data_IF_102877111280
#
_entry.id   IF_102877111280
#
_cell.length_a   1.000
_cell.length_b   1.000
_cell.length_c   1.000
_cell.angle_alpha   90.00
_cell.angle_beta   90.00
_cell.angle_gamma   90.00
#
_symmetry.space_group_name_H-M   'P 1'
#
loop_
_entity.id
_entity.type
_entity.pdbx_description
1 polymer ?
#
# COMPACT_ATOMS: atom_id res chain seq x y z
N UNK A 1 3.63 49.46 73.99
CA UNK A 1 3.08 50.10 72.91
C UNK A 1 2.72 49.59 71.95
N UNK A 2 1.63 49.05 71.60
CA UNK A 2 0.71 48.31 71.03
C UNK A 2 1.05 48.70 69.41
N UNK A 3 2.10 48.39 68.08
CA UNK A 3 2.17 48.57 67.10
C UNK A 3 1.24 47.15 66.47
N UNK A 4 0.17 48.06 65.39
CA UNK A 4 -0.72 47.56 64.93
C UNK A 4 -0.19 46.57 63.56
N UNK A 5 -0.54 45.40 63.35
CA UNK A 5 -0.56 44.62 62.30
C UNK A 5 -1.09 45.30 61.51
N UNK A 6 -1.11 45.59 59.90
CA UNK A 6 -1.71 45.75 58.99
C UNK A 6 -2.32 44.50 58.72
N UNK A 7 -3.46 44.39 59.43
CA UNK A 7 -4.34 43.33 58.71
C UNK A 7 -5.53 44.00 57.64
N UNK A 8 -5.41 42.97 56.54
CA UNK A 8 -6.10 43.37 55.28
C UNK A 8 -6.08 44.25 54.18
N UNK A 9 -4.99 43.32 53.05
CA UNK A 9 -5.67 43.41 51.92
C UNK A 9 -4.71 42.75 50.94
N UNK A 10 -4.80 41.29 51.14
CA UNK A 10 -3.91 39.96 49.56
C UNK A 10 -4.92 38.77 49.25
N UNK A 11 -6.32 38.93 49.78
CA UNK A 11 -6.82 37.63 49.01
C UNK A 11 -8.29 38.06 48.46
N UNK A 12 -7.86 38.40 47.02
CA UNK A 12 -8.86 38.74 46.14
C UNK A 12 -9.02 37.18 46.20
N UNK A 13 -10.95 36.95 45.97
CA UNK A 13 -11.11 35.44 45.68
C UNK A 13 -10.58 34.85 44.66
N UNK A 14 -10.60 36.06 43.38
CA UNK A 14 -10.13 35.96 42.20
C UNK A 14 -8.86 34.70 41.95
N UNK A 15 -7.71 35.89 42.95
CA UNK A 15 -6.36 35.35 42.81
C UNK A 15 -6.09 33.98 43.62
N UNK A 16 -7.37 33.90 44.63
CA UNK A 16 -7.05 32.58 45.95
C UNK A 16 -7.58 31.29 44.65
N UNK A 17 -8.47 31.74 43.46
CA UNK A 17 -8.83 30.26 42.84
C UNK A 17 -8.39 30.29 42.06
N UNK A 18 -7.17 31.41 41.25
CA UNK A 18 -6.12 30.76 40.20
C UNK A 18 -5.10 30.43 41.16
N UNK A 19 -4.42 30.77 42.54
CA UNK A 19 -3.64 29.89 42.99
C UNK A 19 -3.82 28.54 43.33
N UNK A 20 -5.48 28.28 43.43
CA UNK A 20 -6.00 27.04 43.88
C UNK A 20 -5.82 26.12 42.55
N UNK A 21 -5.86 26.36 41.55
CA UNK A 21 -6.32 25.72 40.62
C UNK A 21 -4.58 25.74 39.71
N UNK A 22 -4.06 26.40 39.86
CA UNK A 22 -2.63 26.21 40.03
C UNK A 22 -1.50 24.98 40.50
N UNK A 23 -1.99 25.50 41.55
CA UNK A 23 -2.16 24.02 43.19
C UNK A 23 -2.23 22.64 42.48
N UNK A 24 -3.29 22.85 41.89
CA UNK A 24 -4.48 21.11 41.15
C UNK A 24 -3.88 20.82 39.96
N UNK A 25 -3.15 21.91 38.91
CA UNK A 25 -2.17 21.58 38.14
C UNK A 25 -1.35 21.14 38.03
N UNK A 26 -0.59 21.36 38.98
CA UNK A 26 0.85 21.05 39.78
C UNK A 26 1.02 19.56 40.75
N UNK A 27 -0.46 19.41 41.41
CA UNK A 27 -0.15 17.82 41.65
C UNK A 27 -0.77 16.87 40.90
N UNK A 28 -1.61 17.20 39.80
CA UNK A 28 -1.62 16.10 38.56
C UNK A 28 0.00 15.80 38.34
N UNK A 29 0.44 16.76 37.51
CA UNK A 29 1.49 16.88 37.13
C UNK A 29 2.98 15.90 38.05
N UNK A 30 2.63 16.28 39.10
CA UNK A 30 3.20 15.38 40.34
C UNK A 30 2.80 14.09 40.51
N UNK A 31 1.52 13.44 40.63
CA UNK A 31 0.80 12.45 40.23
C UNK A 31 1.46 11.05 39.17
N UNK A 32 1.09 12.43 38.03
CA UNK A 32 1.76 11.40 36.76
C UNK A 32 3.12 11.32 36.16
N UNK A 33 3.99 12.25 36.96
CA UNK A 33 5.21 11.62 37.18
C UNK A 33 5.56 10.47 38.08
N UNK A 34 5.59 10.74 39.43
CA UNK A 34 5.46 9.94 40.20
C UNK A 34 5.60 8.54 39.59
N UNK A 35 4.08 8.38 39.04
CA UNK A 35 3.86 7.02 38.46
C UNK A 35 4.22 6.82 37.20
N UNK A 36 5.01 7.20 36.40
CA UNK A 36 5.79 7.68 35.32
C UNK A 36 7.28 6.70 35.81
N UNK A 37 7.89 7.68 36.83
CA UNK A 37 8.94 7.00 36.94
C UNK A 37 8.93 5.72 38.16
N UNK A 38 7.95 5.27 38.31
CA UNK A 38 7.83 4.35 39.37
C UNK A 38 8.21 2.82 38.33
N UNK A 39 7.24 3.19 37.36
CA UNK A 39 7.17 2.30 36.01
C UNK A 39 8.30 2.30 35.79
N UNK A 40 9.21 2.87 35.13
CA UNK A 40 10.37 2.84 34.07
C UNK A 40 11.67 2.98 34.96
N UNK A 41 11.62 3.57 36.24
CA UNK A 41 12.49 3.95 37.09
C UNK A 41 12.97 2.83 38.61
N UNK A 42 12.20 2.07 38.89
CA UNK A 42 12.01 1.44 40.30
C UNK A 42 12.78 2.15 41.08
N UNK A 43 12.67 2.82 42.46
CA UNK A 43 13.46 3.46 42.76
C UNK A 43 14.58 4.92 42.90
N UNK A 44 13.75 5.65 41.76
CA UNK A 44 14.53 6.87 41.60
C UNK A 44 12.89 7.72 41.65
N UNK A 45 13.19 8.86 42.30
CA UNK A 45 12.15 10.08 42.18
C UNK A 45 12.77 10.85 40.78
N UNK A 46 11.59 11.45 40.54
CA UNK A 46 11.57 12.39 39.34
C UNK A 46 12.52 13.52 39.92
N UNK A 47 13.47 14.23 38.40
CA UNK A 47 14.12 15.05 38.79
C UNK A 47 13.69 16.04 39.13
N UNK A 48 14.37 17.12 40.22
CA UNK A 48 13.71 18.40 40.71
C UNK A 48 14.19 19.21 39.50
N UNK A 49 12.91 20.08 39.21
CA UNK A 49 12.99 21.24 37.70
C UNK A 49 11.97 22.91 38.31
N UNK A 50 12.31 23.42 37.18
CA UNK A 50 11.86 24.70 37.89
C UNK A 50 10.36 24.96 37.74
N UNK A 51 9.56 25.03 38.62
CA UNK A 51 8.17 25.42 38.48
C UNK A 51 7.90 26.73 37.97
N UNK A 52 7.74 26.90 36.48
CA UNK A 52 7.40 28.15 36.23
C UNK A 52 6.24 27.91 35.08
N UNK A 53 5.19 28.62 34.85
CA UNK A 53 3.56 28.45 34.16
C UNK A 53 4.19 27.89 32.94
N UNK A 54 5.85 28.27 32.21
CA UNK A 54 5.70 27.48 30.81
C UNK A 54 6.17 26.13 31.10
N UNK A 55 6.72 25.66 31.96
CA UNK A 55 6.64 24.23 32.13
C UNK A 55 5.85 23.64 32.68
N UNK A 56 4.84 24.13 33.32
CA UNK A 56 3.48 23.48 33.48
C UNK A 56 2.21 23.34 32.37
N UNK A 57 2.88 24.06 31.62
CA UNK A 57 1.87 23.82 30.58
C UNK A 57 2.50 22.91 29.11
N UNK A 58 4.04 23.09 29.34
CA UNK A 58 4.63 21.76 28.72
C UNK A 58 4.48 20.12 29.58
N UNK A 59 4.64 20.29 30.43
CA UNK A 59 4.33 18.91 31.43
C UNK A 59 2.62 18.93 31.00
N UNK A 60 1.67 19.10 30.88
CA UNK A 60 0.70 19.17 30.75
C UNK A 60 0.08 19.00 29.17
N UNK A 61 0.77 19.30 28.57
CA UNK A 61 1.00 18.63 26.87
C UNK A 61 1.53 17.65 26.73
N UNK A 62 2.81 17.35 27.44
CA UNK A 62 3.46 15.68 27.91
C UNK A 62 2.25 14.59 28.02
N UNK A 63 2.12 14.97 29.04
CA UNK A 63 0.93 14.22 29.91
C UNK A 63 -0.37 13.74 28.45
N UNK A 64 -0.62 14.89 28.15
CA UNK A 64 -2.00 14.86 27.42
C UNK A 64 -1.36 13.72 26.33
N UNK A 65 -0.34 13.85 25.71
CA UNK A 65 0.50 13.36 24.58
C UNK A 65 0.65 11.82 24.66
N UNK A 66 1.02 11.88 26.04
CA UNK A 66 1.17 10.06 26.80
C UNK A 66 0.07 9.23 26.58
N UNK A 67 -1.45 10.20 27.40
CA UNK A 67 -2.54 9.39 27.89
C UNK A 67 -2.94 9.04 26.00
N UNK A 68 -3.01 9.80 25.17
CA UNK A 68 -3.49 9.82 24.04
C UNK A 68 -2.88 8.51 23.75
N UNK A 69 -1.27 8.07 23.79
CA UNK A 69 -0.60 7.74 22.65
C UNK A 69 -0.65 6.32 23.84
N UNK A 70 -1.49 6.41 25.00
CA UNK A 70 -1.61 5.03 25.62
C UNK A 70 -3.10 4.40 25.00
N UNK A 71 -3.91 5.63 25.08
CA UNK A 71 -5.28 4.65 24.45
C UNK A 71 -5.00 3.74 22.96
N UNK A 72 -4.00 4.76 22.02
CA UNK A 72 -3.93 4.48 20.59
C UNK A 72 -3.19 3.06 21.33
N UNK A 73 -2.51 2.86 21.36
CA UNK A 73 -1.91 1.10 22.07
C UNK A 73 -2.76 0.05 22.16
N UNK A 74 -3.31 0.62 23.67
CA UNK A 74 -4.59 -0.32 23.96
C UNK A 74 -5.48 -0.34 22.81
N UNK A 75 -5.83 0.22 21.98
CA UNK A 75 -6.52 0.17 20.99
C UNK A 75 -6.15 -0.57 19.83
N UNK A 76 -5.07 -0.45 19.28
CA UNK A 76 -4.13 -1.59 18.41
C UNK A 76 -4.24 -2.83 19.05
N UNK A 77 -3.79 -2.89 20.30
CA UNK A 77 -3.78 -3.91 21.31
C UNK A 77 -4.84 -4.85 21.51
N UNK A 78 -6.04 -4.55 21.44
CA UNK A 78 -7.74 -4.53 21.26
C UNK A 78 -7.92 -5.56 19.94
N UNK A 79 -7.94 -4.06 19.34
CA UNK A 79 -7.78 -4.87 17.48
C UNK A 79 -6.96 -6.26 17.26
N UNK A 80 -6.11 -6.35 17.72
CA UNK A 80 -5.39 -7.45 17.37
C UNK A 80 -5.79 -8.77 18.21
N UNK A 81 -5.74 -8.57 19.66
CA UNK A 81 -6.35 -9.61 20.36
C UNK A 81 -8.11 -10.15 19.42
N UNK A 82 -8.70 -9.04 19.03
CA UNK A 82 -9.83 -9.76 18.61
C UNK A 82 -9.73 -10.29 16.91
N UNK A 83 -8.82 -9.40 16.33
CA UNK A 83 -8.38 -10.19 15.03
C UNK A 83 -7.90 -11.52 15.06
N UNK A 84 -7.15 -12.02 16.30
CA UNK A 84 -6.68 -12.87 16.68
C UNK A 84 -7.57 -13.99 17.02
N UNK A 85 -9.00 -13.68 17.80
CA UNK A 85 -9.73 -14.86 18.00
C UNK A 85 -10.95 -15.09 16.67
N UNK A 86 -11.39 -13.85 15.96
CA UNK A 86 -11.75 -14.20 14.66
C UNK A 86 -10.80 -15.38 13.44
N UNK A 87 -9.61 -15.29 13.47
CA UNK A 87 -8.79 -16.25 12.86
C UNK A 87 -8.68 -17.44 13.76
N UNK A 88 -8.68 -17.63 14.57
CA UNK A 88 -8.59 -19.00 15.49
C UNK A 88 -10.47 -19.64 15.47
N UNK A 89 -11.12 -18.73 15.34
CA UNK A 89 -12.69 -19.32 15.23
C UNK A 89 -12.90 -19.82 14.07
N UNK A 90 -12.58 -19.03 13.12
CA UNK A 90 -12.41 -19.81 11.31
C UNK A 90 -11.10 -20.86 11.32
N UNK A 91 -10.65 -20.95 12.27
CA UNK A 91 -9.67 -21.96 12.57
C UNK A 91 -10.39 -23.37 13.06
N UNK A 92 -11.14 -23.26 13.32
CA UNK A 92 -12.10 -24.28 13.99
C UNK A 92 -13.26 -24.50 13.60
N UNK A 93 -13.51 -23.89 12.25
CA UNK A 93 -14.96 -24.53 11.36
C UNK A 93 -14.67 -26.03 11.30
N UNK A 94 -16.25 -26.18 11.19
CA UNK A 94 -16.38 -27.78 10.25
C UNK A 94 -15.74 -28.18 9.03
N UNK A 95 -15.88 -27.14 7.90
CA UNK A 95 -15.60 -27.10 6.87
C UNK A 95 -14.33 -27.38 6.57
N UNK A 96 -13.31 -27.71 7.68
CA UNK A 96 -11.41 -27.64 7.31
C UNK A 96 -11.46 -28.78 6.75
N UNK A 97 -12.54 -30.12 7.06
CA UNK A 97 -11.50 -31.15 6.83
C UNK A 97 -11.46 -31.13 5.46
N UNK A 98 -12.38 -31.11 5.07
CA UNK A 98 -12.37 -30.91 3.20
C UNK A 98 -11.73 -29.73 2.58
N UNK A 99 -11.77 -28.97 3.49
CA UNK A 99 -10.35 -27.64 2.91
C UNK A 99 -9.40 -28.06 3.18
N UNK A 100 -8.71 -29.04 4.29
CA UNK A 100 -7.15 -29.43 4.73
C UNK A 100 -7.31 -30.58 3.61
N UNK A 101 -8.13 -31.54 3.32
CA UNK A 101 -7.68 -33.04 2.48
C UNK A 101 -7.80 -32.27 0.72
N UNK A 102 -8.49 -31.08 0.78
CA UNK A 102 -7.85 -30.37 -0.59
C UNK A 102 -6.68 -29.50 -0.96
N UNK A 103 -6.30 -28.97 0.34
CA UNK A 103 -4.80 -28.14 -0.02
C UNK A 103 -3.98 -29.50 0.29
N UNK A 104 -3.77 -30.55 0.75
CA UNK A 104 -3.07 -31.91 0.96
C UNK A 104 -3.22 -32.50 -0.50
N UNK A 105 -4.12 -32.55 -1.03
CA UNK A 105 -4.32 -32.70 -2.11
C UNK A 105 -3.59 -32.24 -3.54
N UNK A 106 -3.55 -31.12 -3.27
CA UNK A 106 -2.34 -29.77 -3.93
C UNK A 106 -1.68 -29.62 -3.90
N UNK A 107 -1.05 -30.36 -2.90
CA UNK A 107 0.42 -29.85 -2.18
C UNK A 107 1.09 -31.13 -3.11
N UNK A 108 0.61 -32.44 -2.91
CA UNK A 108 1.21 -33.63 -3.46
C UNK A 108 0.95 -34.06 -5.09
N UNK A 109 0.67 -33.04 -5.86
CA UNK A 109 0.19 -32.23 -7.22
C UNK A 109 1.27 -31.50 -7.11
N UNK A 110 2.04 -31.10 -6.89
CA UNK A 110 2.98 -29.95 -7.12
C UNK A 110 4.08 -30.05 -7.49
N UNK A 111 4.79 -29.68 -8.61
CA UNK A 111 5.84 -29.86 -8.80
C UNK A 111 7.26 -29.55 -7.76
N UNK A 112 8.25 -29.68 -8.02
CA UNK A 112 9.61 -29.42 -6.81
C UNK A 112 9.56 -27.70 -7.57
N UNK A 113 9.41 -27.28 -8.52
CA UNK A 113 9.73 -25.68 -8.26
C UNK A 113 8.55 -24.98 -8.25
N UNK A 114 7.19 -25.51 -8.18
CA UNK A 114 6.04 -25.20 -7.92
C UNK A 114 5.96 -25.06 -5.98
N UNK A 115 6.45 -26.15 -5.40
CA UNK A 115 6.58 -25.73 -4.26
C UNK A 115 7.76 -24.95 -3.24
N UNK A 116 8.83 -25.12 -4.19
CA UNK A 116 9.96 -23.74 -4.15
C UNK A 116 9.42 -22.48 -4.21
N UNK A 117 8.69 -22.28 -5.60
CA UNK A 117 8.24 -20.74 -5.73
C UNK A 117 7.33 -20.46 -4.93
N UNK A 118 6.18 -21.45 -4.08
CA UNK A 118 5.45 -21.34 -2.86
C UNK A 118 5.87 -20.78 -1.75
N UNK A 119 7.13 -21.21 -1.08
CA UNK A 119 7.81 -21.30 -0.32
C UNK A 119 8.47 -19.81 -0.53
N UNK A 120 8.97 -19.48 -1.47
CA UNK A 120 9.55 -18.09 -1.53
C UNK A 120 8.17 -16.78 -1.43
N UNK A 121 6.97 -17.46 -1.91
CA UNK A 121 6.25 -16.25 -2.29
C UNK A 121 6.10 -16.02 -0.42
N UNK A 122 5.57 -17.29 0.16
CA UNK A 122 5.17 -17.23 1.83
C UNK A 122 6.06 -16.72 2.20
N UNK A 123 7.51 -16.61 1.85
CA UNK A 123 8.79 -16.18 2.91
C UNK A 123 8.51 -14.83 2.48
N UNK A 124 8.52 -13.88 1.18
CA UNK A 124 8.30 -12.64 0.59
C UNK A 124 7.13 -12.13 1.35
N UNK A 125 5.99 -12.82 1.60
CA UNK A 125 4.63 -11.69 1.52
C UNK A 125 4.86 -11.88 3.40
N UNK A 126 5.47 -12.77 4.13
CA UNK A 126 6.06 -12.59 5.33
C UNK A 126 6.46 -11.70 5.70
N UNK A 127 7.72 -10.97 4.84
CA UNK A 127 8.88 -10.38 5.08
C UNK A 127 8.16 -8.89 4.41
N UNK A 128 7.14 -8.82 3.64
CA UNK A 128 6.78 -7.47 3.04
C UNK A 128 5.17 -7.49 4.03
N UNK A 129 4.73 -7.70 5.24
CA UNK A 129 3.82 -7.77 5.70
C UNK A 129 2.09 -7.97 5.01
N UNK A 130 2.47 -8.77 3.78
CA UNK A 130 1.19 -8.71 2.94
C UNK A 130 0.21 -10.19 2.87
N UNK A 131 -1.20 -10.08 3.46
CA UNK A 131 -1.72 -11.21 3.95
C UNK A 131 -1.79 -11.63 2.84
N UNK A 132 -2.44 -11.57 1.63
CA UNK A 132 -2.98 -12.31 0.42
C UNK A 132 -1.94 -11.73 -1.05
N UNK A 133 -1.22 -12.26 -1.15
CA UNK A 133 0.08 -12.11 -1.70
C UNK A 133 -0.47 -12.64 -3.15
N UNK A 134 -0.31 -11.53 -4.03
CA UNK A 134 -0.43 -11.90 -5.53
C UNK A 134 1.23 -12.21 -6.21
N UNK A 135 1.25 -12.70 -7.22
CA UNK A 135 2.85 -12.98 -7.99
C UNK A 135 2.82 -11.31 -7.79
N UNK A 136 1.87 -10.49 -8.88
CA UNK A 136 2.42 -9.05 -9.08
C UNK A 136 2.49 -8.35 -8.04
N UNK A 137 1.52 -8.25 -7.09
CA UNK A 137 1.64 -7.58 -5.66
C UNK A 137 3.36 -7.47 -5.34
N UNK A 138 3.84 -9.06 -5.01
CA UNK A 138 5.24 -8.87 -4.40
C UNK A 138 6.05 -8.54 -5.76
N UNK A 139 5.63 -9.08 -6.72
CA UNK A 139 6.88 -8.08 -7.40
C UNK A 139 6.86 -6.36 -7.89
N UNK A 140 5.70 -6.05 -7.37
CA UNK A 140 5.84 -4.75 -7.73
C UNK A 140 6.35 -4.04 -6.29
N UNK A 141 6.53 -4.84 -5.16
CA UNK A 141 7.07 -4.84 -3.52
C UNK A 141 8.34 -5.10 -4.06
N UNK A 142 8.85 -6.04 -4.54
CA UNK A 142 10.67 -6.10 -5.28
C UNK A 142 11.06 -4.57 -5.60
N UNK A 143 10.14 -3.94 -6.52
CA UNK A 143 10.75 -3.55 -7.89
C UNK A 143 10.86 -1.93 -7.07
N UNK A 144 10.29 -1.84 -5.85
CA UNK A 144 10.14 -0.48 -5.31
C UNK A 144 11.09 -0.62 -4.32
N UNK A 145 11.24 -1.59 -3.48
CA UNK A 145 12.80 -2.24 -2.84
C UNK A 145 13.33 -1.97 -3.46
N UNK A 146 13.81 -2.28 -4.58
CA UNK A 146 15.08 -2.36 -5.42
C UNK A 146 15.37 -0.60 -5.75
N UNK A 147 14.12 0.10 -6.63
CA UNK A 147 14.40 1.38 -6.45
C UNK A 147 14.71 2.05 -5.52
N UNK A 148 14.21 2.63 -4.32
CA UNK A 148 14.90 2.60 -2.85
C UNK A 148 16.03 2.24 -2.72
N UNK A 149 16.93 1.07 -3.05
CA UNK A 149 17.85 0.88 -2.47
C UNK A 149 18.56 1.18 -3.10
N UNK A 150 18.38 1.55 -4.90
CA UNK A 150 19.52 2.17 -5.77
C UNK A 150 19.24 3.57 -5.34
N UNK A 151 18.52 4.43 -4.70
CA UNK A 151 18.45 5.75 -4.41
C UNK A 151 19.24 5.94 -3.56
N UNK A 152 19.26 4.81 -2.69
CA UNK A 152 20.14 5.21 -1.35
C UNK A 152 21.32 4.97 -1.59
N UNK A 153 21.79 4.02 -2.12
CA UNK A 153 23.15 3.85 -2.91
C UNK A 153 24.05 5.10 -3.85
N UNK A 154 22.81 5.72 -4.42
CA UNK A 154 23.26 6.48 -5.42
C UNK A 154 23.27 7.72 -4.58
N UNK A 155 22.44 8.56 -3.56
CA UNK A 155 22.94 9.34 -2.43
C UNK A 155 24.18 8.85 -1.54
N UNK A 156 24.45 7.84 -1.22
CA UNK A 156 25.61 7.23 -0.80
C UNK A 156 26.64 8.04 -0.77
N UNK A 157 26.96 7.19 -2.63
CA UNK A 157 27.85 7.15 -3.72
C UNK A 157 28.28 8.92 -3.38
N UNK A 158 27.32 9.50 -3.99
CA UNK A 158 27.32 11.11 -3.73
C UNK A 158 27.92 11.78 -2.73
N UNK A 159 27.54 11.62 -1.27
CA UNK A 159 27.71 12.25 0.17
C UNK A 159 29.18 11.74 -0.12
N UNK A 160 29.65 10.25 -0.87
CA UNK A 160 31.21 10.09 -0.57
C UNK A 160 32.07 11.01 -1.00
N UNK A 161 31.79 11.55 -2.43
CA UNK A 161 32.13 12.03 -3.31
C UNK A 161 32.43 13.65 -2.93
N UNK A 162 31.61 14.15 -2.38
CA UNK A 162 31.60 15.49 -1.48
C UNK A 162 32.69 15.21 -0.51
N UNK A 163 32.65 14.20 0.40
CA UNK A 163 32.95 14.30 1.68
C UNK A 163 34.44 14.32 1.27
N UNK A 164 35.07 13.39 -0.20
CA UNK A 164 36.53 13.15 -0.44
C UNK A 164 37.12 14.84 -0.87
N UNK A 165 36.14 15.16 -2.16
CA UNK A 165 36.45 17.11 -2.10
C UNK A 165 36.59 17.63 -1.17
N UNK A 166 35.74 17.72 0.29
CA UNK A 166 36.37 18.69 0.92
C UNK A 166 36.94 18.23 1.66
N UNK A 167 37.81 16.98 1.98
CA UNK A 167 38.95 16.47 2.82
C UNK A 167 40.14 16.58 1.88
N UNK A 168 40.22 16.20 0.59
CA UNK A 168 41.05 16.47 -0.41
C UNK A 168 41.38 18.08 -0.66
N UNK A 169 40.98 18.71 -0.94
CA UNK A 169 40.80 20.04 -2.04
C UNK A 169 40.50 21.08 -1.03
N UNK A 170 39.27 21.50 -0.98
CA UNK A 170 38.40 22.34 -0.08
C UNK A 170 39.38 22.82 1.45
N UNK A 171 39.56 21.45 2.28
CA UNK A 171 40.35 21.96 3.46
C UNK A 171 41.91 22.21 3.46
N UNK A 172 42.64 21.42 2.81
CA UNK A 172 43.93 21.79 2.41
C UNK A 172 44.49 23.49 1.66
N UNK A 173 43.44 23.33 1.09
CA UNK A 173 42.90 25.11 0.14
C UNK A 173 42.64 26.26 1.45
N UNK A 174 41.74 25.99 2.40
CA UNK A 174 41.43 26.78 3.08
C UNK A 174 43.00 26.85 4.20
N UNK A 175 43.28 25.67 4.49
CA UNK A 175 44.24 25.68 5.44
C UNK A 175 45.81 26.55 4.85
N UNK A 176 46.18 26.41 3.63
CA UNK A 176 47.16 26.67 3.22
C UNK A 176 46.95 28.08 2.48
N UNK A 177 46.08 28.67 2.39
CA UNK A 177 45.64 30.11 2.53
C UNK A 177 45.52 30.63 4.06
N UNK A 178 44.96 30.23 4.84
CA UNK A 178 45.37 30.57 6.47
C UNK A 178 46.39 30.73 7.03
N UNK A 179 47.51 29.81 6.47
CA UNK A 179 48.53 29.71 6.77
C UNK A 179 49.66 30.64 5.72
N UNK A 180 49.33 31.40 5.20
CA UNK A 180 49.99 32.26 4.32
C UNK A 180 49.42 33.71 5.07
N UNK A 181 48.21 33.43 5.03
CA UNK A 181 47.79 34.94 6.36
C UNK A 181 48.27 34.79 7.59
N UNK A 182 49.02 34.27 8.01
CA UNK A 182 49.60 34.46 9.20
C UNK A 182 51.24 34.13 9.46
N UNK A 183 52.00 33.49 8.41
CA UNK A 183 53.37 33.33 8.33
C UNK A 183 53.75 34.93 8.20
N UNK A 184 53.22 36.00 6.92
CA UNK A 184 53.72 37.50 6.84
C UNK A 184 52.59 38.87 6.91
N UNK A 185 53.00 39.49 7.13
CA UNK A 185 52.32 40.54 7.51
C UNK A 185 51.78 41.07 6.30
N UNK A 186 50.39 40.94 6.29
CA UNK A 186 49.68 41.14 5.03
C UNK A 186 49.79 41.55 3.72
N UNK A 187 50.36 41.88 2.98
CA UNK A 187 50.16 42.39 1.81
C UNK A 187 49.45 41.71 0.98
N UNK A 188 48.10 42.76 1.16
CA UNK A 188 46.86 42.30 0.04
C UNK A 188 47.19 41.72 -1.33
N UNK A 189 47.06 40.00 -2.04
CA UNK A 189 47.18 39.87 -3.12
C UNK A 189 46.22 40.91 -4.06
N UNK A 190 47.13 41.76 -4.57
CA UNK A 190 46.28 42.42 -5.61
C UNK A 190 45.21 42.37 -6.67
N UNK A 191 45.61 40.91 -7.51
CA UNK A 191 45.02 40.51 -7.83
C UNK A 191 43.23 39.44 -7.31
N UNK A 192 43.31 39.54 -6.05
CA UNK A 192 41.88 39.50 -5.63
C UNK A 192 40.44 39.60 -5.86
N UNK A 193 41.03 41.54 -6.17
CA UNK A 193 39.47 41.85 -6.45
C UNK A 193 38.56 41.46 -8.50
N UNK A 194 39.88 41.10 -9.00
CA UNK A 194 40.12 40.85 -10.31
C UNK A 194 39.64 39.20 -10.25
N UNK A 195 39.89 38.36 -9.28
CA UNK A 195 39.71 37.30 -9.23
C UNK A 195 38.76 36.99 -8.67
N UNK A 196 37.57 38.09 -7.41
CA UNK A 196 36.52 38.41 -7.04
C UNK A 196 35.62 38.32 -7.97
N UNK A 197 35.99 39.28 -9.12
CA UNK A 197 34.92 39.50 -10.45
C UNK A 197 35.20 38.67 -11.56
N UNK A 198 36.08 37.90 -11.60
CA UNK A 198 35.73 36.58 -12.69
C UNK A 198 35.25 35.60 -12.29
N UNK A 199 35.17 35.45 -10.40
CA UNK A 199 34.06 34.51 -10.18
C UNK A 199 32.35 34.96 -9.70
N UNK A 200 32.35 36.11 -9.79
CA UNK A 200 31.18 36.83 -10.47
C UNK A 200 30.37 36.39 -11.27
N UNK A 201 31.66 37.11 -12.31
CA UNK A 201 31.08 36.64 -13.72
C UNK A 201 30.55 35.01 -14.38
N UNK A 202 31.79 34.13 -13.44
CA UNK A 202 31.45 32.94 -13.45
C UNK A 202 30.22 32.56 -12.97
N UNK A 203 29.83 32.60 -11.77
CA UNK A 203 29.09 32.41 -11.45
C UNK A 203 27.44 32.94 -12.37
N UNK A 204 27.36 34.37 -12.63
CA UNK A 204 26.78 34.90 -13.24
C UNK A 204 26.25 34.66 -14.79
N UNK A 205 27.58 34.09 -15.30
CA UNK A 205 26.94 33.50 -16.71
C UNK A 205 26.29 32.13 -16.01
N UNK A 206 27.23 31.22 -14.93
CA UNK A 206 26.13 29.81 -15.12
C UNK A 206 24.68 30.04 -14.52
N UNK A 207 24.33 30.76 -13.54
CA UNK A 207 23.24 31.51 -13.21
C UNK A 207 22.44 31.62 -13.94
N UNK A 208 22.66 32.33 -15.37
CA UNK A 208 22.10 32.88 -16.91
C UNK A 208 21.75 31.33 -17.16
N UNK A 209 22.89 30.65 -17.39
CA UNK A 209 22.49 28.90 -18.00
C UNK A 209 21.71 28.18 -17.25
N UNK A 210 20.91 28.14 -15.90
CA UNK A 210 20.16 27.28 -15.00
C UNK A 210 18.91 27.41 -15.65
N UNK A 211 18.21 28.87 -15.80
CA UNK A 211 16.73 28.57 -16.62
C UNK A 211 16.75 27.62 -17.86
N UNK A 212 17.65 27.80 -18.95
CA UNK A 212 17.61 26.81 -19.85
C UNK A 212 18.18 25.87 -19.77
N UNK A 213 18.98 25.34 -19.07
CA UNK A 213 19.20 24.24 -18.82
C UNK A 213 18.03 23.51 -17.84
N UNK A 214 17.16 24.29 -16.88
CA UNK A 214 15.91 23.89 -16.46
C UNK A 214 14.86 23.44 -17.15
N UNK A 215 14.67 24.63 -18.71
CA UNK A 215 13.81 24.56 -19.29
C UNK A 215 13.95 23.06 -20.26
N UNK A 216 15.32 22.98 -20.76
CA UNK A 216 15.52 21.55 -21.79
C UNK A 216 15.24 20.20 -20.55
N UNK A 217 15.71 20.21 -19.21
CA UNK A 217 15.09 19.13 -18.53
C UNK A 217 13.52 19.37 -18.40
N UNK A 218 13.04 20.34 -18.36
CA UNK A 218 11.31 20.07 -18.09
C UNK A 218 10.44 20.06 -19.63
N UNK A 219 11.58 20.33 -20.92
CA UNK A 219 11.27 19.83 -22.15
C UNK A 219 12.08 18.44 -22.48
N UNK A 220 12.67 18.17 -21.95
CA UNK A 220 13.09 16.24 -22.06
C UNK A 220 11.85 15.69 -21.01
N UNK A 221 11.63 16.05 -19.82
CA UNK A 221 10.52 15.47 -19.04
C UNK A 221 9.21 15.54 -20.04
N UNK A 222 8.82 16.47 -20.36
CA UNK A 222 7.40 16.87 -21.15
C UNK A 222 7.68 15.82 -22.70
N UNK A 223 8.83 15.68 -23.41
CA UNK A 223 8.94 15.05 -24.38
C UNK A 223 8.62 13.43 -24.02
N UNK A 224 9.40 13.14 -22.82
CA UNK A 224 9.19 11.48 -22.46
C UNK A 224 7.53 11.67 -22.29
N UNK A 225 6.90 12.88 -21.34
CA UNK A 225 5.54 12.18 -21.72
C UNK A 225 4.34 12.41 -23.26
N UNK A 226 5.15 13.01 -23.66
CA UNK A 226 4.73 13.12 -25.03
C UNK A 226 4.75 11.54 -25.51
N UNK A 227 6.08 11.07 -25.46
CA UNK A 227 6.33 9.35 -25.77
C UNK A 227 5.49 8.19 -25.54
N UNK A 228 5.09 8.96 -23.77
CA UNK A 228 3.66 8.36 -23.49
C UNK A 228 2.63 8.33 -23.79
N UNK A 229 2.11 9.84 -24.80
CA UNK A 229 1.24 9.53 -25.44
C UNK A 229 0.97 8.54 -26.34
N UNK A 230 1.76 8.05 -26.89
CA UNK A 230 1.88 7.12 -28.11
C UNK A 230 1.99 5.51 -27.30
N UNK A 231 2.09 5.70 -26.05
CA UNK A 231 2.13 4.51 -25.17
C UNK A 231 0.38 4.20 -24.71
N UNK A 232 -0.73 3.80 -25.03
CA UNK A 232 -1.78 3.67 -24.07
C UNK A 232 -1.66 3.30 -23.12
N UNK A 233 -2.29 4.45 -22.29
CA UNK A 233 -2.33 4.58 -21.00
C UNK A 233 -2.71 3.11 -20.48
N UNK A 234 -2.18 2.56 -19.08
CA UNK A 234 -3.26 1.93 -18.65
C UNK A 234 -4.77 1.62 -18.36
N UNK A 235 -5.25 2.73 -17.91
CA UNK A 235 -6.71 3.03 -18.05
C UNK A 235 -7.59 2.54 -19.24
N UNK A 236 -6.57 3.16 -20.46
CA UNK A 236 -7.30 2.56 -21.97
C UNK A 236 -7.09 1.30 -22.00
N UNK A 237 -6.30 0.77 -21.74
CA UNK A 237 -5.66 -0.48 -22.45
C UNK A 237 -7.25 -1.66 -21.35
N UNK A 238 -7.26 -1.10 -20.06
CA UNK A 238 -8.21 -1.92 -19.02
C UNK A 238 -9.35 -1.33 -19.75
N UNK A 239 -10.02 -0.68 -19.86
CA UNK A 239 -11.40 -0.24 -20.99
C UNK A 239 -11.68 -0.90 -22.49
N UNK A 240 -10.22 -0.79 -22.84
CA UNK A 240 -10.39 -1.82 -24.16
C UNK A 240 -10.39 -3.09 -23.55
N UNK A 241 -9.39 -3.88 -23.01
CA UNK A 241 -9.76 -5.47 -22.23
C UNK A 241 -11.35 -5.29 -21.91
N UNK A 242 -11.89 -4.49 -20.84
CA UNK A 242 -13.42 -4.54 -20.27
C UNK A 242 -14.20 -4.90 -21.98
N UNK A 243 -14.17 -4.14 -22.64
CA UNK A 243 -14.80 -4.19 -24.05
C UNK A 243 -14.92 -5.17 -24.73
N UNK A 244 -13.24 -5.75 -25.23
CA UNK A 244 -13.08 -7.12 -25.32
C UNK A 244 -13.33 -7.92 -24.71
N UNK A 245 -13.87 -8.42 -23.59
CA UNK A 245 -14.46 -9.12 -23.25
C UNK A 245 -16.04 -9.31 -22.93
N UNK A 246 -16.74 -8.09 -22.95
CA UNK A 246 -17.93 -8.06 -23.60
C UNK A 246 -18.56 -8.56 -24.97
N UNK A 247 -17.58 -8.07 -25.62
CA UNK A 247 -17.31 -8.85 -27.33
C UNK A 247 -17.46 -10.09 -27.45
N UNK A 248 -16.57 -10.64 -26.35
CA UNK A 248 -15.88 -12.28 -26.24
C UNK A 248 -17.28 -13.30 -25.77
N UNK A 249 -17.84 -12.25 -25.03
CA UNK A 249 -19.34 -12.98 -24.47
C UNK A 249 -20.85 -12.83 -24.73
N UNK A 250 -20.66 -11.86 -26.09
CA UNK A 250 -21.62 -11.93 -27.26
C UNK A 250 -21.20 -12.74 -28.27
N UNK A 251 -20.17 -12.99 -28.59
CA UNK A 251 -19.26 -13.78 -29.50
C UNK A 251 -19.81 -15.47 -28.97
N UNK A 252 -19.31 -15.55 -27.63
CA UNK A 252 -20.15 -16.78 -27.43
C UNK A 252 -20.81 -17.16 -27.21
N UNK A 253 -22.47 -16.36 -27.15
CA UNK A 253 -23.72 -16.81 -26.71
C UNK A 253 -23.71 -16.84 -28.35
N UNK A 254 -23.44 -15.96 -29.31
CA UNK A 254 -23.94 -16.53 -30.98
C UNK A 254 -23.37 -17.44 -31.43
N UNK A 255 -22.01 -18.12 -31.09
CA UNK A 255 -21.43 -19.26 -31.60
C UNK A 255 -22.41 -20.09 -30.86
N UNK A 256 -22.97 -20.42 -29.48
CA UNK A 256 -23.69 -21.28 -29.10
C UNK A 256 -24.84 -20.99 -29.73
N UNK A 257 -25.80 -20.01 -29.99
CA UNK A 257 -27.01 -19.85 -30.86
C UNK A 257 -26.63 -20.75 -32.37
N UNK A 258 -25.66 -20.18 -32.70
CA UNK A 258 -25.19 -21.11 -34.17
C UNK A 258 -24.40 -22.77 -34.66
N UNK A 259 -24.34 -23.00 -32.73
CA UNK A 259 -23.95 -24.66 -32.97
C UNK A 259 -25.33 -24.93 -33.18
N UNK A 260 -26.61 -25.14 -32.73
CA UNK A 260 -27.82 -25.48 -32.96
C UNK A 260 -28.51 -25.60 -34.40
N UNK A 261 -27.66 -24.72 -35.19
CA UNK A 261 -27.99 -24.45 -36.62
C UNK A 261 -26.72 -25.28 -37.63
N UNK A 262 -25.80 -25.89 -37.04
CA UNK A 262 -24.73 -26.75 -37.06
C UNK A 262 -25.34 -27.77 -37.94
N UNK A 263 -25.51 -28.14 -38.85
CA UNK A 263 -25.71 -29.21 -39.34
C UNK A 263 -26.97 -28.62 -40.78
N UNK A 264 -27.58 -27.75 -40.60
CA UNK A 264 -28.55 -27.41 -41.82
C UNK A 264 -27.74 -26.74 -42.97
N UNK A 265 -28.27 -26.98 -44.02
CA UNK A 265 -27.51 -26.85 -45.32
C UNK A 265 -27.86 -24.98 -45.40
N UNK A 266 -26.81 -24.70 -46.08
CA UNK A 266 -26.83 -23.33 -46.13
C UNK A 266 -27.85 -22.58 -46.80
N UNK A 267 -28.29 -23.37 -47.73
CA UNK A 267 -29.82 -22.61 -48.68
C UNK A 267 -30.83 -23.12 -47.97
N UNK A 268 -32.12 -22.17 -47.73
CA UNK A 268 -32.98 -22.23 -47.42
C UNK A 268 -34.25 -23.17 -47.09
N UNK A 269 -33.78 -23.24 -48.55
CA UNK A 269 -34.90 -24.18 -49.31
C UNK A 269 -34.55 -26.00 -49.31
N UNK A 270 -33.63 -26.11 -49.31
CA UNK A 270 -32.85 -27.32 -48.90
C UNK A 270 -33.12 -28.03 -47.45
N UNK A 271 -33.02 -27.05 -46.60
CA UNK A 271 -32.71 -26.61 -45.19
C UNK A 271 -34.39 -27.37 -45.02
N UNK A 272 -35.34 -26.99 -45.63
CA UNK A 272 -37.04 -26.80 -45.61
C UNK A 272 -37.33 -28.59 -45.88
N UNK A 273 -36.77 -28.51 -47.40
CA UNK A 273 -37.09 -30.05 -47.77
C UNK A 273 -36.21 -31.05 -47.00
N UNK A 274 -35.27 -31.28 -46.31
CA UNK A 274 -34.53 -31.97 -45.11
C UNK A 274 -35.40 -32.18 -43.78
N UNK A 275 -36.21 -30.80 -43.48
CA UNK A 275 -37.07 -31.18 -42.26
C UNK A 275 -38.10 -31.79 -42.57
N UNK A 276 -38.62 -30.93 -43.67
CA UNK A 276 -40.13 -31.80 -43.88
C UNK A 276 -39.92 -33.77 -44.34
N UNK A 277 -39.11 -34.04 -45.07
CA UNK A 277 -38.54 -35.38 -44.90
C UNK A 277 -38.34 -35.94 -43.73
N UNK A 278 -37.94 -35.15 -42.69
CA UNK A 278 -37.58 -35.72 -41.13
C UNK A 278 -38.66 -35.76 -40.52
N UNK A 279 -39.74 -34.95 -40.82
CA UNK A 279 -40.69 -35.32 -40.08
C UNK A 279 -42.14 -36.16 -40.71
N UNK A 280 -42.05 -36.60 -41.89
CA UNK A 280 -42.70 -37.72 -42.82
C UNK A 280 -41.93 -38.99 -42.36
N UNK A 281 -40.70 -39.12 -41.97
CA UNK A 281 -39.74 -40.17 -41.43
C UNK A 281 -40.49 -40.63 -39.76
N UNK A 282 -40.05 -39.40 -38.90
CA UNK A 282 -40.98 -39.52 -37.46
C UNK A 282 -42.64 -40.04 -37.40
N UNK A 283 -43.02 -39.67 -38.50
CA UNK A 283 -44.40 -39.45 -38.32
C UNK A 283 -44.92 -41.26 -38.73
N UNK A 284 -43.82 -41.82 -39.78
CA UNK A 284 -43.90 -43.34 -40.50
C UNK A 284 -43.61 -44.15 -39.47
N UNK A 285 -42.56 -43.83 -38.51
CA UNK A 285 -41.55 -44.43 -37.44
C UNK A 285 -42.96 -44.50 -36.07
N UNK A 286 -43.82 -43.52 -36.05
CA UNK A 286 -44.96 -43.28 -35.12
C UNK A 286 -46.10 -44.19 -35.62
N UNK A 287 -46.74 -44.18 -36.79
CA UNK A 287 -47.06 -45.32 -37.40
C UNK A 287 -46.99 -46.55 -37.53
N UNK A 288 -45.86 -47.09 -37.38
CA UNK A 288 -45.24 -48.39 -37.13
C UNK A 288 -45.06 -48.82 -35.74
N UNK A 289 -44.84 -47.93 -35.06
CA UNK A 289 -45.15 -48.15 -33.46
C UNK A 289 -46.49 -48.10 -33.08
N UNK A 290 -47.58 -47.38 -33.32
CA UNK A 290 -49.04 -48.10 -33.26
C UNK A 290 -49.42 -49.15 -33.91
N UNK A 291 -49.31 -49.03 -35.64
CA UNK A 291 -49.35 -50.60 -35.97
C UNK A 291 -48.79 -52.41 -35.13
N UNK A 292 -47.57 -51.99 -34.57
CA UNK A 292 -46.88 -52.57 -33.88
C UNK A 292 -47.58 -52.57 -32.32
N UNK A 293 -48.10 -51.94 -31.77
CA UNK A 293 -48.58 -51.22 -30.56
C UNK A 293 -50.43 -52.04 -30.66
N UNK A 294 -51.07 -51.82 -32.03
CA UNK A 294 -52.02 -52.33 -31.81
C UNK A 294 -52.10 -53.78 -32.21
N UNK A 295 -51.21 -54.62 -33.06
CA UNK A 295 -50.66 -55.94 -33.15
C UNK A 295 -50.69 -56.61 -31.82
N UNK A 296 -50.05 -55.95 -31.07
CA UNK A 296 -49.82 -56.53 -29.66
C UNK A 296 -51.08 -56.66 -28.55
N UNK A 297 -51.67 -55.54 -28.64
CA UNK A 297 -53.18 -55.19 -27.85
C UNK A 297 -53.84 -56.33 -28.32
N UNK A 298 -54.02 -56.52 -29.80
CA UNK A 298 -55.48 -57.59 -30.39
C UNK A 298 -54.85 -59.21 -30.24
N UNK A 299 -53.30 -59.43 -29.63
CA UNK A 299 -53.16 -60.44 -29.67
C UNK A 299 -53.42 -61.43 -28.02
N UNK A 300 -53.42 -59.68 -27.06
CA UNK A 300 -53.18 -59.86 -25.62
C UNK A 300 -54.94 -60.00 -25.12
N UNK A 301 -55.98 -59.21 -26.10
CA UNK A 301 -57.26 -59.28 -25.41
C UNK A 301 -57.39 -60.77 -25.35
N UNK A 302 -58.45 -60.91 -24.27
CA UNK A 302 -59.01 -62.56 -24.36
C UNK A 302 -59.95 -62.08 -25.01
N UNK A 303 -60.59 -62.85 -25.88
CA UNK A 303 -61.93 -63.09 -26.59
C UNK A 303 -62.55 -63.36 -25.73
N UNK A 304 -63.75 -62.92 -25.01
CA UNK A 304 -64.81 -63.36 -24.04
C UNK A 304 -65.90 -64.78 -24.63
N UNK A 305 -66.24 -65.58 -24.58
CA UNK A 305 -67.04 -66.58 -25.60
C UNK A 305 -68.13 -66.40 -25.13
N UNK A 306 -68.80 -66.14 -25.85
CA UNK A 306 -70.37 -65.64 -25.61
C UNK A 306 -71.59 -66.92 -25.89
N UNK A 307 -71.78 -67.93 -25.52
CA UNK A 307 -73.33 -68.62 -25.24
C UNK A 307 -74.19 -68.08 -25.98
#
# INVERSE_FOLDING_TARGET
MTHLLPKNAIFSPSVARIAASTARDWNYVDSWLAAKYRSAFPGRDPPEFERTPETLKALHALASFDEAAGEDRDAIAAAEASSLEEVNAARDAPDKQLRDALLEAVEDSLTAEGAAALDVMSALAVSTGTALPSPIDLGHVIADLQGQSCEIQQMASRVDALLNYIRTEALPGVNSVLRGLEQDGYDHPTDLARQNLDSQRRIKTAASRLPAIQDQAAAAAATDLLRLEGVPSLARIMADENEYFQLLAVKKDLDAQLTIFQGLPTDMHLARAELDNLRTDLEKMRGERDETFESLVERETPRKPRQ
#
